data_IF_008332221038
#
_entry.id   IF_008332221038
#
_cell.length_a   1.000
_cell.length_b   1.000
_cell.length_c   1.000
_cell.angle_alpha   90.00
_cell.angle_beta   90.00
_cell.angle_gamma   90.00
#
_symmetry.space_group_name_H-M   'P 1'
#
loop_
_entity.id
_entity.type
_entity.pdbx_description
1 polymer ?
#
# COMPACT_ATOMS: atom_id res chain seq x y z
N UNK A 1 -34.30 23.35 -18.01
CA UNK A 1 -32.87 23.34 -17.64
C UNK A 1 -31.96 22.28 -16.48
N UNK A 2 -32.11 20.97 -17.21
CA UNK A 2 -31.59 19.99 -16.60
C UNK A 2 -30.67 19.76 -17.74
N UNK A 3 -29.89 20.35 -17.65
CA UNK A 3 -28.38 19.74 -18.56
C UNK A 3 -26.84 20.19 -17.99
N UNK A 4 -26.81 20.22 -15.90
CA UNK A 4 -25.71 19.95 -15.65
C UNK A 4 -25.14 19.27 -14.71
N UNK A 5 -24.71 17.91 -15.28
CA UNK A 5 -24.03 17.22 -14.33
C UNK A 5 -23.49 16.14 -14.60
N UNK A 6 -22.52 16.57 -15.88
CA UNK A 6 -20.90 16.08 -16.50
C UNK A 6 -20.23 16.15 -14.89
N UNK A 7 -20.36 15.12 -13.85
CA UNK A 7 -19.29 15.16 -12.67
C UNK A 7 -17.87 14.92 -13.36
N UNK A 8 -17.24 16.09 -13.80
CA UNK A 8 -16.43 16.17 -13.72
C UNK A 8 -15.01 15.83 -12.99
N UNK A 9 -14.36 14.77 -13.64
CA UNK A 9 -12.93 14.17 -13.00
C UNK A 9 -12.51 14.98 -13.41
N UNK A 10 -12.16 16.20 -11.95
CA UNK A 10 -11.12 17.33 -11.89
C UNK A 10 -10.43 16.11 -11.01
N UNK A 11 -9.21 16.23 -11.73
CA UNK A 11 -7.60 15.89 -11.20
C UNK A 11 -7.53 17.20 -10.23
N UNK A 12 -7.66 16.64 -8.91
CA UNK A 12 -7.70 18.50 -8.02
C UNK A 12 -6.20 18.64 -7.82
N UNK A 13 -5.75 19.98 -8.51
CA UNK A 13 -4.61 20.50 -8.78
C UNK A 13 -4.06 20.40 -7.41
N UNK A 14 -2.64 19.57 -7.61
CA UNK A 14 -2.05 19.57 -6.62
C UNK A 14 -2.10 17.63 -5.87
N UNK A 15 -2.75 16.92 -6.54
CA UNK A 15 -2.55 15.13 -6.44
C UNK A 15 -1.41 15.05 -6.84
N UNK A 16 -0.16 14.94 -6.47
CA UNK A 16 0.82 14.27 -6.26
C UNK A 16 1.49 12.94 -6.37
N UNK A 17 0.77 12.54 -7.59
CA UNK A 17 1.17 11.22 -8.19
C UNK A 17 2.02 10.39 -7.27
N UNK A 18 3.39 11.15 -7.63
CA UNK A 18 4.52 10.76 -7.61
C UNK A 18 5.32 10.72 -5.99
N UNK A 19 4.46 11.46 -4.94
CA UNK A 19 4.67 10.80 -3.54
C UNK A 19 3.41 9.60 -3.38
N UNK A 20 2.20 9.72 -3.54
CA UNK A 20 1.56 8.66 -3.72
C UNK A 20 2.55 7.20 -4.23
N UNK A 21 2.84 6.94 -5.87
CA UNK A 21 3.97 6.15 -5.80
C UNK A 21 4.69 5.52 -4.67
N UNK A 22 5.77 6.54 -4.69
CA UNK A 22 6.45 6.39 -3.46
C UNK A 22 6.38 5.88 -2.23
N UNK A 23 5.12 6.27 -1.90
CA UNK A 23 4.31 5.34 -0.15
C UNK A 23 3.52 4.29 -0.83
N UNK A 24 3.42 3.83 -1.69
CA UNK A 24 2.50 2.51 -2.23
C UNK A 24 3.71 1.41 -2.15
N UNK A 25 4.79 1.97 -2.46
CA UNK A 25 6.21 1.39 -2.75
C UNK A 25 6.78 0.97 -1.40
N UNK A 26 7.44 1.99 -0.66
CA UNK A 26 7.31 1.67 0.97
C UNK A 26 6.33 0.99 1.31
N UNK A 27 5.21 1.20 1.44
CA UNK A 27 3.99 0.32 2.27
C UNK A 27 3.87 -0.83 1.45
N UNK A 28 4.28 -1.68 0.52
CA UNK A 28 4.36 -2.98 -0.51
C UNK A 28 5.85 -3.58 0.37
N UNK A 29 6.91 -2.80 0.38
CA UNK A 29 7.70 -3.36 0.56
C UNK A 29 8.08 -3.78 2.06
N UNK A 30 7.90 -2.93 2.59
CA UNK A 30 7.07 -3.38 4.24
C UNK A 30 6.28 -4.64 4.78
N UNK A 31 5.34 -4.83 3.79
CA UNK A 31 4.34 -5.76 4.08
C UNK A 31 4.92 -7.05 3.81
N UNK A 32 5.87 -6.90 2.57
CA UNK A 32 6.10 -7.80 2.12
C UNK A 32 7.49 -8.56 2.59
N UNK A 33 8.19 -7.77 3.64
CA UNK A 33 9.47 -8.08 4.33
C UNK A 33 9.10 -8.33 5.49
N UNK A 34 7.97 -7.98 5.92
CA UNK A 34 7.56 -7.76 7.56
C UNK A 34 6.60 -9.65 7.30
N UNK A 35 6.07 -9.69 6.60
CA UNK A 35 5.26 -10.95 6.32
C UNK A 35 6.27 -12.01 6.08
N UNK A 36 7.28 -11.62 5.10
CA UNK A 36 8.50 -12.46 5.75
C UNK A 36 9.34 -12.89 6.54
N UNK A 37 9.45 -11.77 7.46
CA UNK A 37 10.22 -12.43 9.07
C UNK A 37 9.37 -12.90 10.09
N UNK A 38 7.76 -12.13 9.86
CA UNK A 38 7.18 -13.37 10.59
C UNK A 38 7.27 -14.74 10.46
N UNK A 39 6.82 -15.35 8.98
CA UNK A 39 6.83 -16.22 8.95
C UNK A 39 8.23 -17.09 8.99
N UNK A 40 9.26 -16.55 9.05
CA UNK A 40 10.59 -17.37 9.81
C UNK A 40 11.10 -17.10 10.70
N UNK A 41 10.24 -16.04 11.86
CA UNK A 41 10.48 -16.26 12.92
C UNK A 41 9.33 -17.29 13.78
N UNK A 42 8.37 -17.72 12.83
CA UNK A 42 7.63 -18.44 13.35
C UNK A 42 8.21 -20.31 13.37
N UNK A 43 8.60 -20.09 11.99
CA UNK A 43 9.53 -20.93 11.50
C UNK A 43 10.86 -21.25 12.39
N UNK A 44 11.27 -20.60 12.84
CA UNK A 44 12.41 -20.81 13.84
C UNK A 44 11.71 -21.04 15.17
N UNK A 45 10.54 -20.58 15.83
CA UNK A 45 9.89 -20.98 16.77
C UNK A 45 10.02 -22.44 16.90
N UNK A 46 8.81 -22.72 15.92
CA UNK A 46 8.74 -24.72 15.46
C UNK A 46 9.73 -25.33 15.49
N UNK A 47 11.20 -24.90 15.24
CA UNK A 47 12.08 -25.54 15.76
C UNK A 47 12.81 -25.99 16.66
N UNK A 48 12.94 -24.82 16.86
CA UNK A 48 13.74 -24.51 18.56
C UNK A 48 12.75 -24.04 19.79
N UNK A 49 11.58 -24.42 20.24
CA UNK A 49 10.28 -24.37 21.03
C UNK A 49 10.08 -25.83 21.28
N UNK A 50 10.35 -26.85 20.42
CA UNK A 50 9.21 -27.65 20.45
C UNK A 50 10.22 -29.33 20.38
#
# INVERSE_FOLDING_TARGET
MAEHATTEYAIADGNDYAEHESTYVLFTALTKWGAIAVAVLLTLMWIFLL
#
